data_IF_385006956227
#
_entry.id   IF_385006956227
#
_cell.length_a   1.000
_cell.length_b   1.000
_cell.length_c   1.000
_cell.angle_alpha   90.00
_cell.angle_beta   90.00
_cell.angle_gamma   90.00
#
_symmetry.space_group_name_H-M   'P 1'
#
loop_
_entity.id
_entity.type
_entity.pdbx_description
1 polymer ?
#
# COMPACT_ATOMS: atom_id res chain seq x y z
N UNK A 1 -8.92 -19.85 29.62
CA UNK A 1 -9.86 -18.62 31.08
C UNK A 1 -9.30 -17.96 30.37
N UNK A 2 -9.94 -16.91 29.92
CA UNK A 2 -9.87 -15.51 29.63
C UNK A 2 -10.26 -14.46 30.43
N UNK A 3 -8.94 -13.84 30.53
CA UNK A 3 -9.05 -12.84 32.19
C UNK A 3 -10.52 -11.68 32.06
N UNK A 4 -11.46 -11.54 30.68
CA UNK A 4 -12.17 -10.67 30.74
C UNK A 4 -13.39 -11.75 31.11
N UNK A 5 -13.51 -13.19 31.38
CA UNK A 5 -14.42 -13.70 31.94
C UNK A 5 -14.60 -14.22 33.40
N UNK A 6 -13.32 -14.02 33.81
CA UNK A 6 -13.62 -14.01 35.43
C UNK A 6 -14.23 -13.12 36.21
N UNK A 7 -14.89 -13.88 37.38
CA UNK A 7 -15.66 -13.17 37.90
C UNK A 7 -14.85 -12.95 39.10
N UNK A 8 -14.77 -11.89 39.85
CA UNK A 8 -14.39 -11.86 41.44
C UNK A 8 -14.91 -12.48 42.52
N UNK A 9 -16.16 -12.86 42.18
CA UNK A 9 -16.43 -13.47 43.59
C UNK A 9 -16.38 -15.04 43.49
N UNK A 10 -15.84 -15.70 42.43
CA UNK A 10 -14.72 -16.98 42.37
C UNK A 10 -13.68 -16.92 43.02
N UNK A 11 -13.15 -15.49 43.23
CA UNK A 11 -11.72 -15.36 43.91
C UNK A 11 -11.89 -15.37 44.95
N UNK A 12 -12.95 -14.88 45.86
CA UNK A 12 -13.05 -14.82 47.31
C UNK A 12 -13.21 -16.14 48.06
N UNK A 13 -12.76 -16.23 49.14
CA UNK A 13 -13.25 -17.02 50.28
C UNK A 13 -14.62 -17.23 50.54
N UNK A 14 -15.11 -18.62 50.40
CA UNK A 14 -16.13 -18.65 51.07
C UNK A 14 -17.39 -18.31 51.80
N UNK A 15 -16.52 -17.58 53.06
CA UNK A 15 -17.01 -16.93 53.85
C UNK A 15 -17.26 -15.25 53.58
N UNK A 16 -16.85 -14.70 53.01
CA UNK A 16 -16.93 -13.39 52.21
C UNK A 16 -17.84 -13.64 50.76
N UNK A 17 -17.73 -14.57 50.10
CA UNK A 17 -18.95 -15.03 48.96
C UNK A 17 -20.28 -14.81 49.72
N UNK A 18 -20.39 -15.22 50.22
CA UNK A 18 -21.98 -15.00 51.66
C UNK A 18 -22.12 -13.79 51.97
N UNK A 19 -21.17 -12.73 52.38
CA UNK A 19 -21.47 -11.58 52.60
C UNK A 19 -21.91 -10.66 51.42
N UNK A 20 -23.08 -9.86 51.91
CA UNK A 20 -23.85 -8.60 50.53
C UNK A 20 -23.14 -7.71 50.38
N UNK A 21 -22.24 -6.87 51.57
CA UNK A 21 -21.20 -6.13 51.13
C UNK A 21 -20.17 -6.80 50.10
N UNK A 22 -19.46 -7.53 50.36
CA UNK A 22 -18.34 -8.43 49.70
C UNK A 22 -18.63 -8.35 48.51
N UNK A 23 -20.14 -9.02 47.80
CA UNK A 23 -20.75 -9.46 46.67
C UNK A 23 -20.98 -8.06 46.08
N UNK A 24 -21.76 -7.14 46.82
CA UNK A 24 -21.28 -6.09 45.61
C UNK A 24 -19.96 -5.20 45.56
N UNK A 25 -19.33 -5.18 45.98
CA UNK A 25 -18.24 -4.83 46.13
C UNK A 25 -17.55 -5.62 44.53
N UNK A 26 -17.42 -7.16 44.79
CA UNK A 26 -16.63 -7.63 43.45
C UNK A 26 -17.61 -7.39 41.92
N UNK A 27 -19.08 -7.37 42.42
CA UNK A 27 -19.71 -6.77 41.14
C UNK A 27 -19.25 -5.74 40.80
N UNK A 28 -19.04 -4.94 41.36
CA UNK A 28 -18.38 -3.64 41.04
C UNK A 28 -17.09 -3.88 40.19
N UNK A 29 -16.57 -4.43 41.00
CA UNK A 29 -15.16 -4.44 40.17
C UNK A 29 -14.90 -4.96 38.77
N UNK A 30 -16.08 -6.54 38.46
CA UNK A 30 -16.30 -6.98 37.67
C UNK A 30 -16.61 -6.29 36.17
N UNK A 31 -17.82 -5.21 36.48
CA UNK A 31 -18.11 -4.39 35.77
C UNK A 31 -17.19 -3.31 35.03
N UNK A 32 -16.33 -2.48 36.44
CA UNK A 32 -15.01 -1.73 35.29
C UNK A 32 -14.16 -2.55 35.18
N UNK A 33 -13.59 -3.53 35.41
CA UNK A 33 -12.72 -4.31 34.37
C UNK A 33 -13.74 -5.09 33.41
N UNK A 34 -14.77 -5.50 33.09
CA UNK A 34 -15.18 -5.48 31.79
C UNK A 34 -15.35 -4.45 30.56
N UNK A 35 -15.54 -3.23 31.25
CA UNK A 35 -15.01 -1.97 30.52
C UNK A 35 -14.10 -1.54 29.92
N UNK A 36 -13.20 -1.85 31.21
CA UNK A 36 -11.37 -1.63 30.67
C UNK A 36 -11.12 -2.39 29.35
N UNK A 37 -11.28 -3.92 29.62
CA UNK A 37 -11.07 -4.72 28.74
C UNK A 37 -11.88 -4.56 27.62
N UNK A 38 -13.11 -3.77 27.19
CA UNK A 38 -13.75 -3.78 26.16
C UNK A 38 -12.65 -2.78 25.64
N UNK A 39 -12.39 -1.57 26.52
CA UNK A 39 -11.93 -0.32 26.07
C UNK A 39 -10.35 -0.95 25.31
N UNK A 40 -9.06 -1.64 26.16
CA UNK A 40 -8.58 -1.95 25.83
C UNK A 40 -8.20 -2.98 23.85
N UNK A 41 -9.69 -3.51 23.34
CA UNK A 41 -9.80 -3.73 22.36
C UNK A 41 -9.58 -2.62 21.28
N UNK A 42 -9.90 -1.01 21.63
CA UNK A 42 -9.94 0.10 21.24
C UNK A 42 -8.42 0.44 20.83
N UNK A 43 -7.72 0.04 21.74
CA UNK A 43 -5.92 0.28 21.43
C UNK A 43 -5.01 -0.21 20.63
N UNK A 44 -5.78 -1.78 19.94
CA UNK A 44 -5.28 -2.53 18.86
C UNK A 44 -5.42 -1.75 17.01
N UNK A 45 -4.57 -0.57 17.31
CA UNK A 45 -4.80 -0.10 15.98
C UNK A 45 -4.46 -0.81 14.53
N UNK A 46 -3.26 -1.45 14.97
CA UNK A 46 -2.63 -2.57 13.96
C UNK A 46 -3.44 -3.25 12.94
N UNK A 47 -4.45 -4.16 14.08
CA UNK A 47 -5.65 -4.73 13.94
C UNK A 47 -6.70 -4.31 13.02
N UNK A 48 -6.95 -3.16 12.89
CA UNK A 48 -8.31 -2.35 12.85
C UNK A 48 -7.94 -1.46 11.43
N UNK A 49 -7.23 -1.42 10.98
CA UNK A 49 -6.08 -0.39 10.07
C UNK A 49 -6.96 0.11 8.75
N UNK A 50 -8.14 -1.22 8.34
CA UNK A 50 -9.32 -0.84 7.08
C UNK A 50 -10.34 -0.26 7.90
N UNK A 51 -10.57 -0.17 9.43
CA UNK A 51 -11.52 0.82 10.15
C UNK A 51 -11.18 1.76 10.30
N UNK A 52 -10.12 2.57 10.58
CA UNK A 52 -9.76 3.61 11.01
C UNK A 52 -10.15 4.91 10.04
N UNK A 53 -10.56 5.88 10.27
CA UNK A 53 -11.06 7.52 9.91
C UNK A 53 -9.13 7.72 9.25
N UNK A 54 -9.91 8.83 8.33
CA UNK A 54 -8.76 9.92 7.99
C UNK A 54 -7.46 10.17 8.65
N UNK A 55 -8.01 10.60 10.04
CA UNK A 55 -7.78 11.48 10.98
C UNK A 55 -6.64 10.82 11.65
N UNK A 56 -7.02 9.36 12.08
CA UNK A 56 -6.45 8.15 12.86
C UNK A 56 -5.25 7.70 12.12
N UNK A 57 -5.29 7.50 10.26
CA UNK A 57 -4.58 7.27 9.76
C UNK A 57 -3.43 8.36 9.97
N UNK A 58 -3.55 9.41 9.64
CA UNK A 58 -2.79 10.60 9.97
C UNK A 58 -2.02 10.68 10.85
N UNK A 59 -2.76 10.10 12.26
CA UNK A 59 -1.71 10.32 13.60
C UNK A 59 -0.89 8.99 13.28
N UNK A 60 -1.43 8.17 13.02
CA UNK A 60 -0.78 6.61 13.08
C UNK A 60 0.23 6.50 12.06
N UNK A 61 0.21 7.17 11.23
CA UNK A 61 1.77 7.93 10.55
C UNK A 61 2.70 8.14 10.92
N UNK A 62 2.26 9.21 11.93
CA UNK A 62 2.70 10.91 12.74
C UNK A 62 3.53 9.64 13.96
N UNK A 63 3.35 8.67 14.47
CA UNK A 63 3.49 7.62 15.30
C UNK A 63 4.62 7.15 15.13
N UNK A 64 4.77 6.55 13.40
CA UNK A 64 5.69 5.65 12.85
C UNK A 64 6.46 6.27 12.04
N UNK A 65 6.45 7.88 11.94
CA UNK A 65 7.28 8.42 11.70
C UNK A 65 7.82 7.97 10.26
N UNK A 66 6.48 7.98 9.24
CA UNK A 66 6.62 7.65 7.84
C UNK A 66 7.18 9.12 7.34
N UNK A 67 8.54 8.74 6.62
CA UNK A 67 8.54 10.60 6.22
C UNK A 67 8.19 10.52 4.59
N UNK A 68 7.85 9.25 3.77
CA UNK A 68 6.74 9.44 2.87
C UNK A 68 5.63 9.14 2.83
N UNK A 69 5.21 9.68 3.99
CA UNK A 69 3.52 9.51 4.21
C UNK A 69 3.16 11.14 3.44
N UNK A 70 2.22 10.93 2.69
CA UNK A 70 1.33 11.90 2.07
C UNK A 70 -0.24 12.09 3.30
N UNK A 71 -0.33 13.08 3.78
CA UNK A 71 -2.08 13.35 4.08
C UNK A 71 -2.59 13.63 2.78
N UNK A 72 -2.38 13.71 2.09
CA UNK A 72 -3.47 14.45 0.68
C UNK A 72 -3.78 13.44 0.04
N UNK A 73 -3.40 11.97 -0.03
CA UNK A 73 -3.58 10.79 -0.48
C UNK A 73 -4.63 10.27 -0.51
N UNK A 74 -5.13 9.81 -1.05
CA UNK A 74 -6.73 8.78 -0.88
C UNK A 74 -6.76 7.53 0.33
N UNK A 75 -7.67 7.63 1.02
CA UNK A 75 -7.49 6.85 1.79
C UNK A 75 -7.20 5.44 1.58
N UNK A 76 -7.43 4.58 0.87
CA UNK A 76 -6.55 3.67 0.29
C UNK A 76 -5.39 3.11 0.31
N UNK A 77 -4.72 4.68 -0.58
CA UNK A 77 -3.34 4.49 -0.28
C UNK A 77 -2.77 4.77 1.03
N UNK A 78 -3.24 5.57 2.04
CA UNK A 78 -2.86 5.95 3.09
C UNK A 78 -3.01 4.58 4.31
N UNK A 79 -3.87 3.52 3.73
CA UNK A 79 -3.89 2.43 4.48
C UNK A 79 -2.70 1.74 3.92
N UNK A 80 -2.93 1.37 2.82
CA UNK A 80 -1.52 0.42 2.13
C UNK A 80 -0.55 1.22 2.65
N UNK A 81 0.29 2.41 2.71
CA UNK A 81 1.28 3.04 3.18
C UNK A 81 1.97 2.52 4.96
N UNK A 82 0.69 2.47 5.51
CA UNK A 82 0.77 2.30 7.05
C UNK A 82 0.81 1.24 7.02
N UNK A 83 0.49 -0.06 6.21
CA UNK A 83 0.54 -1.35 6.46
C UNK A 83 1.92 -1.85 6.20
N UNK A 84 2.39 -0.81 4.77
CA UNK A 84 3.37 -1.51 4.28
C UNK A 84 4.27 -0.97 5.30
N UNK A 85 4.76 -0.04 5.81
CA UNK A 85 5.52 0.88 6.30
C UNK A 85 6.97 0.35 7.33
N UNK A 86 6.30 -0.32 8.20
CA UNK A 86 7.82 -1.98 8.24
C UNK A 86 9.01 -2.63 7.37
N UNK A 87 8.09 -2.70 6.45
CA UNK A 87 8.80 -3.90 5.25
C UNK A 87 9.47 -2.79 4.68
N UNK A 88 8.81 -1.69 4.32
CA UNK A 88 9.45 -0.51 3.76
C UNK A 88 11.00 0.28 3.87
N UNK A 89 10.56 0.24 6.12
CA UNK A 89 12.06 0.93 6.36
C UNK A 89 13.15 -0.31 6.42
N UNK A 90 12.71 -1.80 6.47
CA UNK A 90 13.62 -2.75 6.91
C UNK A 90 14.50 -2.69 5.63
N UNK A 91 13.94 -2.22 4.33
CA UNK A 91 14.63 -2.11 3.03
C UNK A 91 14.93 -0.84 2.24
N UNK A 92 14.88 0.27 2.90
CA UNK A 92 15.09 1.64 2.90
C UNK A 92 16.05 1.63 1.87
N UNK A 93 16.50 2.08 0.96
CA UNK A 93 17.44 2.80 -0.35
C UNK A 93 17.47 1.48 -1.14
N UNK A 94 16.50 0.52 -1.33
CA UNK A 94 17.03 -0.14 -2.17
C UNK A 94 15.29 -0.43 -3.75
N UNK A 95 16.00 -0.99 -4.56
CA UNK A 95 14.40 -1.28 -5.47
C UNK A 95 13.19 -1.54 -4.91
N UNK A 96 13.75 -2.34 -3.44
CA UNK A 96 12.54 -3.35 -3.40
C UNK A 96 11.28 -2.18 -2.72
N UNK A 97 12.07 -1.27 -2.11
CA UNK A 97 11.31 0.18 -1.02
C UNK A 97 10.66 1.14 -1.86
N UNK A 98 11.52 0.96 -2.96
CA UNK A 98 10.54 2.06 -4.09
C UNK A 98 9.64 1.94 -4.68
N UNK A 99 9.63 0.51 -5.66
CA UNK A 99 8.53 -0.55 -5.94
C UNK A 99 7.50 -0.36 -5.14
N UNK A 100 7.81 -0.66 -3.88
CA UNK A 100 6.75 -1.00 -2.67
C UNK A 100 5.61 0.02 -2.63
N UNK A 101 6.32 1.46 -2.68
CA UNK A 101 5.79 3.03 -2.43
C UNK A 101 5.00 3.01 -3.66
N UNK A 102 5.60 3.35 -4.79
CA UNK A 102 5.10 3.51 -6.00
C UNK A 102 3.63 2.25 -6.50
N UNK A 103 3.74 0.80 -5.78
CA UNK A 103 2.91 0.00 -5.57
C UNK A 103 1.59 0.52 -4.32
N UNK A 104 1.98 1.38 -3.61
CA UNK A 104 1.16 1.82 -2.12
C UNK A 104 0.71 3.14 -2.64
N UNK A 105 0.93 4.05 -3.92
CA UNK A 105 0.39 5.73 -4.16
C UNK A 105 -0.28 4.97 -5.83
N UNK A 106 0.44 4.49 -6.44
CA UNK A 106 0.08 4.40 -7.79
C UNK A 106 -0.61 3.21 -8.44
N UNK A 107 -0.52 2.10 -7.42
CA UNK A 107 -0.77 0.77 -8.28
C UNK A 107 0.36 -0.22 -8.51
N UNK A 108 0.28 -0.45 -10.21
CA UNK A 108 1.98 -1.19 -10.40
C UNK A 108 2.92 -0.68 -10.62
N UNK A 109 4.24 -1.19 -9.94
CA UNK A 109 5.26 -0.48 -10.27
C UNK A 109 6.51 -1.26 -9.90
N UNK A 110 7.60 -1.59 -11.11
CA UNK A 110 8.20 -2.24 -11.04
C UNK A 110 9.90 -0.85 -11.09
N UNK A 111 10.90 -1.79 -10.19
CA UNK A 111 12.08 -0.22 -10.67
C UNK A 111 13.23 -1.94 -11.42
N UNK A 112 13.51 -0.92 -12.04
CA UNK A 112 14.36 -1.42 -13.34
C UNK A 112 15.79 -1.18 -13.12
N UNK A 113 17.10 -1.54 -12.81
CA UNK A 113 18.36 -1.31 -12.20
C UNK A 113 19.31 -0.92 -13.56
N UNK A 114 20.33 -0.45 -13.38
CA UNK A 114 21.36 0.09 -14.41
C UNK A 114 21.56 -1.60 -15.26
N UNK A 115 22.41 -2.40 -14.78
CA UNK A 115 22.69 -3.51 -15.02
C UNK A 115 21.50 -4.37 -16.04
N UNK A 116 20.30 -4.14 -15.68
CA UNK A 116 18.95 -5.01 -16.49
C UNK A 116 18.98 -4.58 -17.87
N UNK A 117 19.06 -2.68 -17.65
CA UNK A 117 18.61 -2.33 -19.22
C UNK A 117 20.17 -2.07 -19.81
N UNK A 118 21.38 -2.14 -19.79
CA UNK A 118 22.40 -1.59 -19.97
C UNK A 118 22.82 -0.20 -19.87
N UNK A 119 22.60 0.49 -18.71
CA UNK A 119 22.70 1.83 -18.51
C UNK A 119 23.88 2.37 -18.02
N UNK A 120 23.50 3.34 -17.22
CA UNK A 120 25.24 4.16 -16.59
C UNK A 120 24.83 3.79 -15.06
N UNK A 121 26.60 3.02 -14.84
CA UNK A 121 26.14 2.37 -13.61
C UNK A 121 25.24 3.60 -11.58
N UNK A 122 25.05 3.20 -11.36
CA UNK A 122 23.97 3.35 -10.19
C UNK A 122 22.60 4.77 -10.69
N UNK A 123 22.15 4.37 -12.07
CA UNK A 123 21.03 4.24 -12.80
C UNK A 123 19.75 3.51 -12.61
N UNK A 124 18.78 4.20 -12.45
CA UNK A 124 17.73 3.32 -12.37
C UNK A 124 16.33 3.70 -13.14
N UNK A 125 15.33 3.06 -13.62
CA UNK A 125 14.08 3.08 -14.38
C UNK A 125 13.03 2.60 -14.03
N UNK A 126 12.12 3.48 -13.29
CA UNK A 126 10.92 2.84 -13.08
C UNK A 126 9.56 3.02 -14.38
N UNK A 127 8.92 1.50 -13.75
CA UNK A 127 7.77 1.47 -15.12
C UNK A 127 6.72 1.22 -14.13
N UNK A 128 5.59 1.98 -14.66
CA UNK A 128 4.14 1.86 -14.03
C UNK A 128 3.66 1.81 -14.78
N UNK A 129 2.05 1.09 -14.58
CA UNK A 129 1.00 1.14 -15.91
C UNK A 129 0.10 2.24 -15.43
N UNK A 130 0.08 3.02 -14.71
CA UNK A 130 -0.43 4.16 -14.40
C UNK A 130 -0.23 5.53 -14.97
N UNK A 131 -0.96 5.76 -15.62
CA UNK A 131 -0.25 7.22 -16.69
C UNK A 131 -0.56 8.25 -15.13
N UNK A 132 -1.82 8.39 -14.29
CA UNK A 132 -1.84 9.60 -13.39
C UNK A 132 -0.39 9.83 -12.61
N UNK A 133 0.30 8.35 -12.99
CA UNK A 133 2.06 9.02 -12.29
C UNK A 133 2.45 10.32 -12.65
N UNK A 134 2.48 10.73 -13.56
CA UNK A 134 3.08 11.75 -15.13
C UNK A 134 2.41 13.14 -14.87
N UNK A 135 1.04 12.81 -15.16
CA UNK A 135 0.57 13.98 -15.72
C UNK A 135 -0.04 14.53 -14.12
N UNK A 136 -0.53 14.37 -13.35
CA UNK A 136 -0.43 14.73 -11.89
C UNK A 136 -0.01 14.98 -10.75
N UNK A 137 0.78 13.99 -10.41
CA UNK A 137 1.64 13.65 -9.25
C UNK A 137 2.65 13.62 -9.77
N UNK A 138 3.36 13.70 -10.39
CA UNK A 138 4.59 14.11 -10.76
C UNK A 138 5.74 14.44 -9.28
N UNK A 139 5.42 15.72 -9.61
CA UNK A 139 6.10 16.49 -8.20
C UNK A 139 5.85 15.78 -6.68
N UNK A 140 5.05 15.15 -7.09
CA UNK A 140 4.69 14.10 -4.95
C UNK A 140 5.97 12.86 -5.42
N UNK A 141 5.47 12.06 -7.00
CA UNK A 141 6.45 10.89 -6.82
C UNK A 141 7.70 11.30 -6.73
N UNK A 142 8.24 12.52 -7.36
CA UNK A 142 9.36 12.60 -7.09
C UNK A 142 10.15 13.24 -5.65
N UNK A 143 9.03 13.76 -4.81
CA UNK A 143 9.48 13.92 -3.05
C UNK A 143 9.56 12.68 -2.72
N UNK A 144 8.63 12.15 -2.52
CA UNK A 144 8.79 10.40 -2.35
C UNK A 144 9.73 9.95 -2.07
N UNK A 145 10.31 9.49 -3.73
CA UNK A 145 11.19 9.09 -4.39
C UNK A 145 12.82 9.30 -3.88
N UNK A 146 12.81 10.70 -3.59
CA UNK A 146 14.07 11.31 -2.93
C UNK A 146 14.20 11.00 -1.67
N UNK A 147 12.67 10.79 -1.07
CA UNK A 147 12.63 10.46 0.27
C UNK A 147 14.04 9.03 1.03
N UNK A 148 13.33 8.28 -0.08
CA UNK A 148 13.19 6.13 -0.24
C UNK A 148 14.26 6.00 -0.81
N UNK A 149 15.03 6.52 -1.71
CA UNK A 149 15.57 5.98 -2.59
C UNK A 149 17.48 6.26 -2.20
N UNK A 150 18.06 5.47 -2.64
CA UNK A 150 19.40 5.90 -2.26
C UNK A 150 20.11 7.28 -2.45
N UNK A 151 20.90 7.89 -1.86
CA UNK A 151 21.04 8.93 -2.26
C UNK A 151 22.34 9.48 -3.37
N UNK A 152 23.17 7.96 -3.71
CA UNK A 152 23.75 7.69 -4.65
C UNK A 152 22.96 7.19 -6.46
N UNK A 153 21.70 7.16 -5.99
CA UNK A 153 20.92 6.66 -6.92
C UNK A 153 20.48 7.73 -7.70
N UNK A 154 20.51 7.19 -9.19
CA UNK A 154 19.99 8.49 -10.36
C UNK A 154 19.08 8.03 -10.90
N UNK A 155 17.73 8.65 -11.07
CA UNK A 155 16.56 8.27 -11.80
C UNK A 155 16.74 8.72 -13.20
N UNK A 156 16.69 7.11 -14.21
CA UNK A 156 16.97 7.86 -15.73
C UNK A 156 15.70 8.46 -16.49
N UNK A 157 15.05 7.74 -16.28
CA UNK A 157 13.43 7.95 -16.73
C UNK A 157 12.32 7.04 -16.23
N UNK A 158 10.92 7.48 -16.04
CA UNK A 158 10.04 6.88 -15.82
C UNK A 158 9.02 6.50 -17.15
N UNK A 159 9.00 5.25 -16.98
CA UNK A 159 8.40 4.36 -18.52
C UNK A 159 7.14 4.17 -18.16
N UNK A 160 5.80 4.61 -19.06
CA UNK A 160 4.04 4.31 -18.06
C UNK A 160 3.92 3.34 -19.60
N UNK A 161 3.89 1.96 -19.22
CA UNK A 161 3.78 0.68 -20.22
C UNK A 161 2.06 0.96 -19.65
N UNK A 162 1.30 1.39 -21.05
CA UNK A 162 -0.39 0.57 -21.62
C UNK A 162 -0.31 -0.45 -21.78
N UNK A 163 -0.85 -1.57 -20.89
CA UNK A 163 -1.29 -2.48 -21.35
C UNK A 163 -2.05 -2.55 -21.69
N UNK A 164 -3.10 -3.02 -22.70
CA UNK A 164 -4.55 -2.79 -23.12
C UNK A 164 -4.48 -3.74 -24.78
N UNK A 165 -5.96 -4.85 -24.62
CA UNK A 165 -5.95 -5.55 -25.31
C UNK A 165 -6.57 -4.08 -26.70
N UNK A 166 -5.59 -4.20 -27.46
CA UNK A 166 -5.96 -3.05 -29.06
C UNK A 166 -6.21 -4.23 -30.37
N UNK A 167 -7.41 -4.50 -30.47
CA UNK A 167 -7.79 -5.40 -31.94
C UNK A 167 -7.27 -4.79 -33.12
N UNK A 168 -6.42 -5.11 -33.48
CA UNK A 168 -5.96 -4.42 -34.80
C UNK A 168 -6.63 -5.49 -35.93
N UNK A 169 -7.37 -4.72 -36.75
CA UNK A 169 -8.00 -5.10 -38.12
C UNK A 169 -7.28 -5.27 -39.28
N UNK A 170 -6.59 -6.12 -39.59
CA UNK A 170 -5.82 -5.48 -40.87
C UNK A 170 -6.72 -6.71 -41.84
N UNK A 171 -7.55 -6.13 -42.90
CA UNK A 171 -7.69 -6.61 -43.53
C UNK A 171 -6.89 -6.82 -45.41
N UNK A 172 -6.31 -7.91 -45.79
CA UNK A 172 -5.78 -7.87 -46.77
C UNK A 172 -6.79 -8.13 -47.57
N UNK A 173 -7.39 -7.49 -49.24
CA UNK A 173 -7.81 -8.45 -49.91
C UNK A 173 -7.15 -8.58 -51.13
N UNK A 174 -6.80 -9.83 -51.21
CA UNK A 174 -6.29 -10.25 -52.54
C UNK A 174 -7.47 -11.07 -53.83
N UNK A 175 -7.08 -9.93 -54.92
CA UNK A 175 -8.08 -10.20 -55.85
C UNK A 175 -6.98 -11.38 -57.10
N UNK A 176 -7.57 -12.65 -56.61
CA UNK A 176 -7.04 -13.61 -57.63
C UNK A 176 -7.94 -14.50 -58.30
N UNK A 177 -8.28 -14.08 -59.57
CA UNK A 177 -9.31 -14.87 -60.22
C UNK A 177 -10.59 -14.80 -59.81
N UNK A 178 -11.29 -13.83 -59.11
CA UNK A 178 -12.52 -13.57 -58.88
C UNK A 178 -12.82 -13.82 -57.60
N UNK A 179 -12.32 -14.36 -56.30
CA UNK A 179 -12.54 -14.40 -55.25
C UNK A 179 -11.66 -14.06 -54.77
N UNK A 180 -12.35 -13.15 -53.56
CA UNK A 180 -11.71 -12.29 -52.49
C UNK A 180 -11.77 -12.99 -51.02
N UNK A 181 -10.76 -13.72 -50.16
CA UNK A 181 -10.09 -13.64 -49.57
C UNK A 181 -10.28 -13.03 -48.35
N UNK A 182 -10.78 -12.41 -47.08
CA UNK A 182 -10.91 -11.75 -45.91
C UNK A 182 -9.48 -12.60 -45.07
N UNK A 183 -8.38 -12.17 -44.75
CA UNK A 183 -7.94 -12.73 -43.71
C UNK A 183 -7.98 -11.55 -42.24
N UNK A 184 -8.60 -11.75 -41.24
CA UNK A 184 -8.63 -11.22 -40.25
C UNK A 184 -7.49 -12.01 -39.37
N UNK A 185 -6.59 -11.10 -38.85
CA UNK A 185 -5.37 -10.88 -37.17
C UNK A 185 -5.56 -10.17 -36.49
N UNK A 186 -5.90 -10.99 -35.27
CA UNK A 186 -5.50 -9.79 -33.81
C UNK A 186 -4.23 -10.36 -33.30
N UNK A 187 -3.39 -9.33 -32.92
CA UNK A 187 -2.35 -8.65 -32.32
C UNK A 187 -2.23 -7.80 -31.48
N UNK A 188 -1.84 -8.91 -29.96
CA UNK A 188 -1.68 -7.59 -28.46
C UNK A 188 -0.31 -6.62 -29.07
N UNK A 189 -0.75 -5.37 -28.77
CA UNK A 189 0.50 -4.34 -29.08
C UNK A 189 0.55 -3.50 -27.65
N UNK A 190 1.69 -4.06 -27.07
CA UNK A 190 2.25 -3.72 -25.93
C UNK A 190 2.73 -1.76 -26.32
N UNK A 191 1.70 -0.82 -25.95
CA UNK A 191 2.55 1.17 -26.39
C UNK A 191 3.33 1.29 -25.09
N UNK A 192 4.58 1.15 -25.00
CA UNK A 192 5.23 1.91 -23.96
C UNK A 192 5.53 3.45 -24.36
N UNK A 193 4.99 4.50 -23.66
CA UNK A 193 5.36 5.72 -23.95
C UNK A 193 6.58 6.09 -22.91
N UNK A 194 7.74 6.59 -23.50
CA UNK A 194 8.93 7.20 -23.15
C UNK A 194 8.70 8.76 -22.56
N UNK A 195 8.42 8.76 -21.31
CA UNK A 195 9.00 10.03 -21.03
C UNK A 195 9.84 10.52 -20.17
N UNK A 196 10.99 11.55 -20.67
CA UNK A 196 12.34 11.81 -20.41
C UNK A 196 12.08 12.92 -19.78
N UNK A 197 12.22 13.41 -18.34
CA UNK A 197 12.51 14.44 -17.85
C UNK A 197 13.94 14.69 -17.81
N UNK A 198 14.21 15.67 -18.62
CA UNK A 198 15.72 16.20 -19.27
C UNK A 198 15.56 17.35 -18.13
N UNK A 199 16.44 16.86 -16.66
CA UNK A 199 16.65 18.06 -15.29
C UNK A 199 17.69 17.65 -15.19
#
# INVERSE_FOLDING_TARGET
MRLSEVEMIKLLPSWMAQDGADRGLAAGCDTLSRDAFARLKLLSRWDKIDQLSDAELDEMAWELNIQWYDSTAPIAAKRAVIRNSDRVYAKLGTPYAVAQIIADYFGTGEVREWYQYGGKPYHFKVLSDNPGLVNENLDLFLSLLRTVKRRSAWLDAILICLTGEMFLYAGMAVREHGEERHVMGTDEIHLCLLYTSDA
#
